data_IF_931960393145
#
_entry.id   IF_931960393145
#
_cell.length_a   1.000
_cell.length_b   1.000
_cell.length_c   1.000
_cell.angle_alpha   90.00
_cell.angle_beta   90.00
_cell.angle_gamma   90.00
#
_symmetry.space_group_name_H-M   'P 1'
#
loop_
_entity.id
_entity.type
_entity.pdbx_description
1 polymer ?
#
# COMPACT_ATOMS: atom_id res chain seq x y z
N UNK A 1 7.49 6.14 -1.32
CA UNK A 1 7.54 4.82 -0.93
C UNK A 1 8.84 3.70 -1.09
N UNK A 2 8.76 2.68 -0.52
CA UNK A 2 10.41 2.11 -0.80
C UNK A 2 10.02 1.56 -2.02
N UNK A 3 11.45 1.69 -2.69
CA UNK A 3 11.40 0.97 -4.33
C UNK A 3 11.75 -0.53 -3.15
N UNK A 4 10.73 -1.67 -3.97
CA UNK A 4 11.29 -2.99 -3.87
C UNK A 4 11.88 -3.56 -4.64
N UNK A 5 12.15 -2.88 -5.82
CA UNK A 5 12.72 -2.96 -7.39
C UNK A 5 14.18 -2.62 -7.11
N UNK A 6 14.74 -1.90 -6.58
CA UNK A 6 15.72 -1.49 -5.95
C UNK A 6 16.11 -2.07 -4.57
N UNK A 7 15.49 -2.59 -3.72
CA UNK A 7 16.07 -3.71 -2.84
C UNK A 7 16.23 -4.95 -3.28
N UNK A 8 15.74 -5.49 -4.05
CA UNK A 8 16.36 -6.73 -5.25
C UNK A 8 17.27 -6.49 -5.83
N UNK A 9 17.32 -5.58 -6.49
CA UNK A 9 18.46 -5.06 -7.25
C UNK A 9 19.90 -4.79 -6.45
N UNK A 10 19.51 -4.21 -5.55
CA UNK A 10 20.52 -4.38 -4.54
C UNK A 10 21.74 -6.05 -3.77
N UNK A 11 20.46 -6.59 -3.94
CA UNK A 11 21.11 -8.24 -3.44
C UNK A 11 21.93 -8.93 -4.91
N UNK A 12 20.94 -8.14 -6.03
CA UNK A 12 21.81 -8.89 -7.14
C UNK A 12 23.03 -8.66 -7.62
N UNK A 13 23.20 -7.22 -7.32
CA UNK A 13 24.66 -6.34 -7.31
C UNK A 13 25.53 -7.12 -6.59
N UNK A 14 25.58 -7.42 -5.74
CA UNK A 14 26.01 -8.23 -4.51
C UNK A 14 26.30 -9.47 -4.39
N UNK A 15 25.62 -10.16 -5.16
CA UNK A 15 25.81 -11.41 -5.83
C UNK A 15 26.96 -11.88 -5.82
N UNK A 16 27.33 -12.65 -4.84
CA UNK A 16 29.13 -13.26 -5.51
C UNK A 16 30.17 -12.21 -4.95
N UNK A 17 29.91 -11.29 -4.62
CA UNK A 17 31.06 -10.25 -3.90
C UNK A 17 31.24 -9.89 -2.50
N UNK A 18 30.21 -10.85 -2.27
CA UNK A 18 29.79 -10.52 0.07
C UNK A 18 30.61 -11.77 0.66
N UNK A 19 30.63 -11.82 1.41
CA UNK A 19 29.88 -12.91 2.31
C UNK A 19 29.32 -12.62 3.90
N UNK A 20 29.19 -14.29 4.06
CA UNK A 20 28.01 -14.02 5.18
C UNK A 20 28.80 -13.86 6.16
N UNK A 21 28.55 -13.00 7.85
CA UNK A 21 28.84 -12.81 9.01
C UNK A 21 28.15 -12.48 9.72
N UNK A 22 27.78 -12.44 10.96
CA UNK A 22 27.56 -12.00 12.05
C UNK A 22 28.07 -10.87 13.12
N UNK A 23 29.29 -11.15 12.52
CA UNK A 23 30.10 -10.82 13.41
C UNK A 23 30.10 -9.33 12.67
N UNK A 24 31.03 -9.65 11.62
CA UNK A 24 30.83 -8.30 10.80
C UNK A 24 29.38 -7.63 9.93
N UNK A 25 28.69 -7.73 10.57
CA UNK A 25 27.51 -7.91 9.78
C UNK A 25 26.92 -6.29 8.83
N UNK A 26 27.88 -5.24 9.68
CA UNK A 26 27.54 -3.57 8.85
C UNK A 26 28.50 -3.28 7.97
N UNK A 27 29.14 -4.75 7.35
CA UNK A 27 30.48 -3.82 6.30
C UNK A 27 30.36 -3.91 4.87
N UNK A 28 31.24 -3.06 3.92
CA UNK A 28 31.27 -3.52 2.65
C UNK A 28 31.26 -4.77 2.09
N UNK A 29 31.92 -5.24 2.67
CA UNK A 29 32.00 -6.81 2.00
C UNK A 29 31.48 -8.12 2.76
N UNK A 30 30.44 -7.84 4.03
CA UNK A 30 29.88 -9.03 4.39
C UNK A 30 28.64 -8.38 5.42
N UNK A 31 27.86 -8.99 5.40
CA UNK A 31 26.05 -9.26 6.03
C UNK A 31 25.69 -10.43 6.47
N UNK A 32 24.83 -10.59 7.44
CA UNK A 32 24.04 -11.60 7.43
C UNK A 32 22.62 -11.38 7.23
N UNK A 33 21.66 -12.59 7.70
CA UNK A 33 20.16 -12.59 6.97
C UNK A 33 19.77 -11.03 7.22
N UNK A 34 19.32 -10.49 8.35
CA UNK A 34 18.68 -9.42 8.79
C UNK A 34 19.38 -8.20 8.50
N UNK A 35 20.98 -7.92 8.35
CA UNK A 35 21.15 -7.03 8.31
C UNK A 35 21.88 -6.71 6.72
N UNK A 36 21.27 -7.89 5.72
CA UNK A 36 21.62 -8.09 4.41
C UNK A 36 19.87 -7.09 4.00
N UNK A 37 18.74 -7.51 4.77
CA UNK A 37 17.08 -7.04 4.69
C UNK A 37 17.39 -5.57 4.83
N UNK A 38 17.68 -5.45 5.90
CA UNK A 38 17.59 -3.96 6.60
C UNK A 38 18.51 -3.08 5.64
N UNK A 39 19.77 -3.32 4.95
CA UNK A 39 20.77 -2.53 4.19
C UNK A 39 20.17 -2.41 2.71
N UNK A 40 19.17 -3.32 2.28
CA UNK A 40 18.69 -3.76 0.89
C UNK A 40 17.25 -2.86 0.99
N UNK A 41 16.53 -2.88 1.94
CA UNK A 41 15.09 -2.29 2.03
C UNK A 41 15.81 -0.30 2.04
N UNK A 42 17.15 -0.40 3.18
CA UNK A 42 17.28 1.19 3.28
C UNK A 42 17.67 1.53 1.41
N UNK A 43 18.45 0.99 1.02
CA UNK A 43 18.74 1.18 -0.82
C UNK A 43 17.45 1.32 -1.33
N UNK A 44 16.61 0.87 -1.25
CA UNK A 44 14.96 1.34 -1.53
C UNK A 44 14.19 2.27 -1.06
N UNK A 45 14.61 3.41 -0.37
CA UNK A 45 13.81 3.95 1.02
C UNK A 45 13.41 3.35 2.38
N UNK A 46 13.84 2.96 2.51
CA UNK A 46 13.73 2.20 4.55
C UNK A 46 13.75 3.20 4.87
N UNK A 47 13.21 3.89 6.15
CA UNK A 47 13.79 4.79 7.29
C UNK A 47 14.42 3.65 8.07
N UNK A 48 15.52 4.54 8.68
CA UNK A 48 17.07 4.04 9.46
C UNK A 48 16.33 4.30 10.96
N UNK A 49 16.60 2.71 11.45
CA UNK A 49 16.86 2.15 12.77
C UNK A 49 17.74 3.21 13.50
N UNK A 50 18.39 4.05 13.05
CA UNK A 50 19.78 4.61 13.83
C UNK A 50 20.83 3.35 13.92
N UNK A 51 20.66 2.01 14.56
CA UNK A 51 21.73 1.26 14.12
C UNK A 51 20.66 -0.25 13.28
N UNK A 52 21.73 -0.92 12.66
CA UNK A 52 21.06 -2.29 11.89
C UNK A 52 20.52 -3.32 13.11
N UNK A 53 19.32 -3.73 12.13
CA UNK A 53 18.45 -4.81 12.97
C UNK A 53 18.63 -6.38 12.91
N UNK A 54 18.52 -6.65 14.15
CA UNK A 54 18.50 -8.21 14.24
C UNK A 54 17.06 -8.62 13.86
N UNK A 55 17.05 -10.03 13.54
CA UNK A 55 15.92 -10.87 12.93
C UNK A 55 14.56 -10.21 14.12
N UNK A 56 14.84 -10.52 15.71
CA UNK A 56 13.50 -10.05 16.77
C UNK A 56 13.23 -8.70 16.76
N UNK A 57 13.99 -8.12 16.43
CA UNK A 57 13.93 -6.54 15.52
C UNK A 57 13.03 -6.25 14.68
N UNK A 58 13.73 -7.01 13.54
CA UNK A 58 13.33 -6.46 11.94
C UNK A 58 11.55 -6.55 12.00
N UNK A 59 10.80 -7.22 12.91
CA UNK A 59 9.05 -7.72 12.53
C UNK A 59 8.43 -6.11 12.90
N UNK A 60 9.41 -5.26 13.75
CA UNK A 60 9.05 -4.25 14.35
C UNK A 60 9.34 -2.98 13.46
N UNK A 61 9.96 -3.03 12.85
CA UNK A 61 10.54 -2.00 11.67
C UNK A 61 10.13 -2.32 10.64
N UNK A 62 9.93 -3.45 9.91
CA UNK A 62 9.09 -3.46 8.57
C UNK A 62 7.79 -2.74 8.93
N UNK A 63 6.95 -2.98 10.36
CA UNK A 63 5.40 -2.14 10.41
C UNK A 63 5.80 -0.90 10.46
N UNK A 64 6.90 -0.31 11.13
CA UNK A 64 7.21 1.05 11.00
C UNK A 64 7.59 1.34 9.71
N UNK A 65 8.09 0.75 9.01
CA UNK A 65 8.12 1.05 7.36
C UNK A 65 7.35 0.86 6.53
N UNK A 66 5.49 0.78 6.78
CA UNK A 66 4.59 0.47 5.93
C UNK A 66 4.48 -0.83 5.72
N UNK A 67 5.39 -1.80 6.26
CA UNK A 67 4.92 -3.18 6.05
C UNK A 67 3.46 -3.79 6.76
N UNK A 68 3.20 -4.59 6.34
CA UNK A 68 1.93 -5.14 6.83
C UNK A 68 2.02 -6.84 7.26
N UNK A 69 1.39 -7.25 8.25
CA UNK A 69 1.83 -8.77 8.55
C UNK A 69 1.13 -9.55 7.32
N UNK A 70 1.34 -10.50 6.93
CA UNK A 70 0.02 -11.32 5.68
C UNK A 70 -0.32 -12.88 6.54
N UNK A 71 0.87 -13.25 7.19
CA UNK A 71 0.95 -14.27 8.31
C UNK A 71 2.03 -14.76 8.92
N UNK A 72 0.58 -15.82 9.83
CA UNK A 72 1.81 -15.75 11.51
C UNK A 72 1.49 -17.67 11.53
N UNK A 73 2.49 -18.11 10.78
CA UNK A 73 2.44 -19.58 10.50
C UNK A 73 1.24 -20.71 9.95
N UNK A 74 0.28 -19.38 8.94
CA UNK A 74 -0.49 -19.88 8.04
C UNK A 74 0.08 -20.04 6.59
N UNK A 75 -0.43 -20.45 5.67
CA UNK A 75 0.06 -20.80 4.64
C UNK A 75 -0.81 -19.31 3.94
N UNK A 76 0.04 -18.72 2.53
CA UNK A 76 -0.03 -17.60 1.77
C UNK A 76 0.23 -17.61 0.69
N UNK A 77 -0.43 -16.84 0.16
CA UNK A 77 0.18 -16.62 -1.71
C UNK A 77 1.22 -15.75 -1.46
N UNK A 78 2.17 -16.01 -1.56
CA UNK A 78 3.56 -15.55 -2.07
C UNK A 78 3.51 -14.70 -3.17
N UNK A 79 4.39 -13.43 -2.46
CA UNK A 79 4.45 -12.32 -4.00
C UNK A 79 5.89 -11.92 -3.91
N UNK A 80 6.57 -11.56 -5.38
CA UNK A 80 7.45 -10.56 -5.17
C UNK A 80 7.54 -9.36 -4.43
N UNK A 81 8.93 -9.14 -3.33
CA UNK A 81 8.63 -8.53 -2.79
C UNK A 81 8.02 -9.11 -0.82
N UNK A 82 7.46 -9.79 -0.75
CA UNK A 82 7.39 -10.21 0.32
C UNK A 82 8.61 -10.80 1.11
N UNK A 83 8.82 -10.47 2.57
CA UNK A 83 9.97 -10.63 3.52
C UNK A 83 9.43 -11.81 4.47
N UNK A 84 10.23 -13.05 4.30
CA UNK A 84 9.99 -13.86 5.22
C UNK A 84 10.84 -13.54 6.79
N UNK A 85 9.98 -13.91 7.39
CA UNK A 85 10.70 -13.69 8.79
C UNK A 85 10.45 -15.63 9.72
N UNK A 86 12.01 -16.21 9.70
CA UNK A 86 11.76 -17.87 10.02
C UNK A 86 11.86 -17.47 11.70
N UNK A 87 11.51 -18.28 12.71
CA UNK A 87 11.80 -18.11 13.89
C UNK A 87 10.95 -17.72 15.00
N UNK A 88 10.40 -18.48 15.81
CA UNK A 88 9.36 -17.64 17.05
C UNK A 88 9.73 -16.43 17.46
N UNK A 89 8.97 -15.39 17.49
CA UNK A 89 9.00 -14.06 18.50
C UNK A 89 9.70 -14.05 19.70
N UNK A 90 10.35 -13.64 20.20
CA UNK A 90 11.10 -13.33 21.47
C UNK A 90 12.19 -14.94 20.99
N UNK A 91 12.70 -15.41 20.16
CA UNK A 91 13.31 -16.59 19.98
C UNK A 91 14.36 -16.18 18.89
N UNK A 92 14.14 -15.43 17.96
CA UNK A 92 14.79 -15.27 16.38
C UNK A 92 16.23 -14.33 16.35
N UNK A 93 16.81 -14.31 17.25
CA UNK A 93 17.64 -13.50 17.32
C UNK A 93 18.54 -14.97 17.14
N UNK A 94 19.94 -13.92 16.74
CA UNK A 94 21.33 -14.78 16.01
C UNK A 94 20.78 -15.98 15.03
N UNK A 95 21.50 -17.69 15.18
CA UNK A 95 21.64 -18.52 14.51
C UNK A 95 20.10 -19.18 14.34
N UNK A 96 19.21 -18.45 15.21
CA UNK A 96 17.67 -19.71 15.36
C UNK A 96 16.82 -18.49 14.65
N UNK A 97 17.29 -17.11 14.07
CA UNK A 97 16.05 -16.91 13.31
C UNK A 97 16.94 -17.03 11.72
N UNK A 98 15.86 -16.27 10.55
CA UNK A 98 16.20 -16.12 9.31
C UNK A 98 15.47 -15.88 8.50
N UNK A 99 15.47 -15.08 7.70
CA UNK A 99 15.24 -13.74 7.04
C UNK A 99 15.34 -13.46 5.38
N UNK A 100 14.51 -12.82 4.53
CA UNK A 100 14.96 -12.79 3.05
C UNK A 100 13.74 -12.26 2.04
N UNK A 101 13.58 -12.03 1.07
CA UNK A 101 12.84 -11.77 0.38
C UNK A 101 12.47 -12.37 -1.01
N UNK A 102 11.04 -12.39 -1.27
CA UNK A 102 10.46 -13.23 -2.45
C UNK A 102 10.75 -12.62 -3.60
N UNK A 103 11.20 -13.23 -4.14
CA UNK A 103 12.16 -12.19 -5.88
C UNK A 103 10.38 -13.27 -7.00
N UNK A 104 9.83 -13.80 -6.51
CA UNK A 104 8.46 -14.21 -7.12
C UNK A 104 7.63 -15.36 -5.96
N UNK A 105 6.66 -16.00 -6.61
CA UNK A 105 5.97 -17.15 -5.98
C UNK A 105 6.72 -17.77 -5.11
N UNK A 106 8.01 -18.56 -5.39
CA UNK A 106 8.72 -19.41 -5.31
C UNK A 106 10.01 -19.31 -4.92
N UNK A 107 10.52 -18.09 -5.17
CA UNK A 107 11.96 -18.33 -5.21
C UNK A 107 12.53 -17.14 -3.97
N UNK A 108 13.58 -17.18 -3.36
CA UNK A 108 14.00 -15.90 -2.22
C UNK A 108 15.07 -15.50 -2.56
N UNK A 109 15.84 -14.10 -2.50
CA UNK A 109 16.50 -13.74 -2.49
C UNK A 109 17.08 -13.56 -1.07
N UNK A 110 18.32 -14.02 -0.69
CA UNK A 110 18.71 -14.13 0.95
C UNK A 110 20.21 -13.96 1.15
N UNK A 111 20.65 -13.55 2.29
CA UNK A 111 22.36 -13.51 2.87
C UNK A 111 22.08 -14.71 3.44
N UNK A 112 23.18 -15.39 3.48
CA UNK A 112 23.18 -16.94 4.50
C UNK A 112 24.60 -17.62 4.52
N UNK A 113 24.89 -18.53 5.54
CA UNK A 113 25.79 -19.15 6.36
C UNK A 113 26.21 -20.47 5.18
N UNK A 114 25.01 -20.94 4.83
CA UNK A 114 25.35 -21.78 3.85
C UNK A 114 25.74 -21.60 2.11
N UNK A 115 25.75 -20.42 1.30
CA UNK A 115 26.11 -20.15 0.74
C UNK A 115 27.50 -19.28 0.77
N UNK A 116 27.93 -18.79 1.94
CA UNK A 116 28.51 -18.11 2.43
C UNK A 116 28.81 -16.44 1.38
N UNK A 117 27.55 -16.08 1.79
CA UNK A 117 26.77 -14.77 1.19
C UNK A 117 25.42 -14.87 0.45
N UNK A 118 25.30 -14.09 -0.38
CA UNK A 118 24.13 -14.21 -1.76
C UNK A 118 23.71 -14.99 -2.14
N UNK A 119 22.30 -15.66 -1.98
CA UNK A 119 22.11 -16.91 -3.01
C UNK A 119 21.00 -16.57 -3.28
N UNK A 120 20.28 -17.56 -4.23
CA UNK A 120 18.87 -17.33 -4.55
C UNK A 120 18.57 -19.16 -4.62
N UNK A 121 17.03 -19.26 -4.04
CA UNK A 121 16.80 -20.40 -3.65
C UNK A 121 15.21 -20.59 -3.40
N UNK A 122 14.64 -21.68 -3.92
CA UNK A 122 13.00 -22.34 -3.07
C UNK A 122 13.36 -22.02 -1.73
N UNK A 123 12.23 -20.95 -1.36
CA UNK A 123 11.79 -20.75 -0.12
C UNK A 123 11.15 -22.24 0.69
N UNK A 124 10.16 -23.21 -0.15
CA UNK A 124 9.56 -23.73 0.61
C UNK A 124 10.63 -25.28 0.78
N UNK A 125 11.53 -25.67 -0.10
CA UNK A 125 12.34 -26.47 0.32
C UNK A 125 13.42 -26.30 0.85
N UNK A 126 14.02 -25.05 0.88
CA UNK A 126 15.12 -24.33 2.08
C UNK A 126 14.11 -24.62 2.88
N UNK A 127 12.80 -24.17 3.65
CA UNK A 127 11.97 -24.40 4.91
C UNK A 127 12.10 -25.89 5.40
N UNK A 128 11.39 -26.85 4.41
CA UNK A 128 11.86 -27.95 4.89
C UNK A 128 13.01 -28.47 5.27
N UNK A 129 13.98 -28.15 4.77
CA UNK A 129 15.40 -28.49 5.31
C UNK A 129 15.91 -28.12 6.46
N UNK A 130 15.19 -26.50 6.31
CA UNK A 130 15.75 -26.09 7.85
C UNK A 130 14.50 -26.43 8.86
N UNK A 131 13.95 -27.55 8.91
CA UNK A 131 12.90 -28.10 9.94
C UNK A 131 11.99 -27.82 9.90
N UNK A 132 11.33 -27.05 9.00
CA UNK A 132 9.88 -26.50 8.89
C UNK A 132 9.85 -25.21 10.04
N UNK A 133 10.68 -24.15 10.30
CA UNK A 133 10.33 -23.72 11.06
C UNK A 133 9.46 -22.42 11.62
N UNK A 134 9.06 -22.09 12.55
CA UNK A 134 8.07 -21.09 12.74
C UNK A 134 8.11 -19.89 11.75
N UNK A 135 6.85 -19.20 11.05
CA UNK A 135 7.77 -18.53 9.89
C UNK A 135 6.33 -17.07 10.21
N UNK A 136 6.86 -15.99 9.82
CA UNK A 136 6.05 -14.68 9.02
C UNK A 136 6.56 -13.70 8.21
N UNK A 137 5.08 -13.50 7.44
CA UNK A 137 4.99 -12.86 6.10
C UNK A 137 4.84 -11.71 6.39
N UNK A 138 5.81 -10.36 5.60
CA UNK A 138 5.57 -8.86 5.78
C UNK A 138 5.66 -8.66 4.26
N UNK A 139 4.18 -7.85 3.65
CA UNK A 139 4.22 -7.41 2.80
C UNK A 139 4.32 -5.83 2.70
N UNK A 140 4.87 -5.14 1.55
CA UNK A 140 4.86 -3.64 2.13
C UNK A 140 3.56 -3.28 1.16
N UNK A 141 2.71 -2.98 2.15
CA UNK A 141 1.27 -2.11 2.14
C UNK A 141 1.45 -1.42 0.61
N UNK A 142 0.38 -1.97 -0.17
CA UNK A 142 -0.11 -1.05 -1.34
C UNK A 142 -0.29 0.06 -0.73
N UNK A 143 0.48 1.43 -0.67
CA UNK A 143 0.01 2.78 -0.62
C UNK A 143 -1.59 2.53 -2.31
N UNK A 144 -2.34 2.89 -1.78
CA UNK A 144 -3.24 3.83 -2.57
C UNK A 144 -2.31 4.95 -2.99
N UNK A 145 -1.61 5.15 -3.84
CA UNK A 145 -0.66 6.12 -3.88
C UNK A 145 0.24 6.36 -5.21
N UNK A 146 -0.36 7.02 -6.38
CA UNK A 146 0.10 7.69 -7.13
C UNK A 146 1.10 6.94 -7.83
N UNK A 147 0.78 6.41 -9.44
CA UNK A 147 1.20 6.67 -10.73
C UNK A 147 0.29 6.54 -11.78
N UNK A 148 -0.98 6.59 -11.63
CA UNK A 148 -1.77 6.78 -12.93
C UNK A 148 -2.92 7.37 -12.52
N UNK A 149 -2.50 8.75 -13.32
CA UNK A 149 -4.07 9.78 -13.61
C UNK A 149 -4.86 8.54 -14.13
N UNK A 150 -6.21 8.73 -13.61
CA UNK A 150 -7.39 7.87 -14.00
C UNK A 150 -7.80 8.46 -15.27
N UNK A 151 -7.80 8.25 -16.65
CA UNK A 151 -8.63 8.73 -17.24
C UNK A 151 -9.79 8.28 -17.32
N UNK A 152 -11.03 9.15 -17.35
CA UNK A 152 -12.44 9.26 -16.99
C UNK A 152 -13.11 10.00 -17.89
N UNK A 153 -14.27 9.98 -18.23
CA UNK A 153 -15.26 10.32 -18.55
C UNK A 153 -16.41 10.53 -18.04
N UNK A 154 -17.02 11.26 -16.45
CA UNK A 154 -18.11 11.33 -15.99
C UNK A 154 -18.37 12.29 -15.74
N UNK A 155 -19.63 12.55 -16.11
CA UNK A 155 -20.33 13.76 -15.69
C UNK A 155 -21.09 13.66 -14.21
N UNK A 156 -20.46 15.08 -13.40
CA UNK A 156 -21.31 15.42 -12.27
C UNK A 156 -21.58 16.92 -11.71
N UNK A 157 -21.93 17.00 -10.73
CA UNK A 157 -22.81 18.26 -10.52
C UNK A 157 -21.72 18.48 -8.87
N UNK A 158 -21.40 19.96 -9.26
CA UNK A 158 -19.97 21.02 -8.48
C UNK A 158 -21.22 20.95 -7.22
N UNK A 159 -20.28 20.83 -5.97
CA UNK A 159 -21.12 21.06 -4.81
C UNK A 159 -20.40 21.72 -3.68
N UNK A 160 -19.97 22.50 -2.69
CA UNK A 160 -19.47 23.35 -2.09
C UNK A 160 -18.47 24.09 -2.40
N UNK A 161 -17.45 24.48 -1.76
CA UNK A 161 -16.65 26.00 -2.25
C UNK A 161 -15.53 24.94 -1.68
N UNK A 162 -14.41 24.44 -2.67
CA UNK A 162 -13.31 24.17 -2.93
C UNK A 162 -12.47 24.96 -3.97
N UNK A 163 -11.22 24.85 -3.87
CA UNK A 163 -10.20 25.40 -4.58
C UNK A 163 -10.30 24.96 -5.84
N UNK A 164 -10.06 25.71 -7.12
CA UNK A 164 -9.90 25.22 -8.60
C UNK A 164 -8.30 25.60 -8.46
N UNK A 165 -7.18 24.47 -8.83
CA UNK A 165 -6.14 24.78 -8.96
C UNK A 165 -5.42 24.14 -10.01
N UNK A 166 -4.53 24.52 -10.84
CA UNK A 166 -3.93 24.14 -12.02
C UNK A 166 -2.48 22.95 -11.75
N UNK A 167 -2.52 22.13 -10.41
CA UNK A 167 -2.19 21.16 -10.39
C UNK A 167 -2.98 20.50 -8.75
N UNK A 168 -2.90 19.31 -8.53
CA UNK A 168 -3.31 19.01 -6.95
C UNK A 168 -2.30 19.32 -5.76
N UNK A 169 -2.63 19.67 -4.84
CA UNK A 169 -2.20 20.30 -3.99
C UNK A 169 -0.80 19.90 -3.41
N UNK A 170 -0.62 18.45 -3.49
CA UNK A 170 0.64 17.46 -3.85
C UNK A 170 1.93 17.78 -4.40
N UNK A 171 1.47 18.76 -5.58
CA UNK A 171 2.34 19.50 -6.45
C UNK A 171 3.27 20.08 -6.27
N UNK A 172 4.20 21.05 -6.53
CA UNK A 172 5.50 21.48 -6.03
C UNK A 172 4.73 23.05 -7.08
N UNK A 173 4.60 22.91 -8.06
CA UNK A 173 4.45 24.09 -8.89
C UNK A 173 3.03 24.30 -9.18
N UNK A 174 2.10 24.28 -8.58
CA UNK A 174 0.33 23.95 -8.48
C UNK A 174 0.22 25.37 -7.81
N UNK A 175 -0.77 26.44 -8.46
CA UNK A 175 -1.36 27.31 -8.26
C UNK A 175 -2.94 27.55 -8.21
N UNK A 176 -3.42 28.04 -7.12
CA UNK A 176 -4.63 28.54 -7.20
C UNK A 176 -5.10 29.52 -8.13
N UNK A 177 -6.40 28.99 -9.47
CA UNK A 177 -6.67 29.17 -10.64
C UNK A 177 -8.40 30.25 -10.08
N UNK A 178 -8.62 29.95 -9.13
CA UNK A 178 -10.45 30.11 -8.35
C UNK A 178 -10.93 29.15 -7.51
N UNK A 179 -12.19 29.37 -7.62
CA UNK A 179 -12.85 28.39 -6.80
C UNK A 179 -14.57 28.11 -7.61
N UNK A 180 -14.86 26.99 -6.89
CA UNK A 180 -16.38 26.12 -7.25
C UNK A 180 -17.37 27.30 -6.47
N UNK A 181 -17.07 27.88 -5.76
CA UNK A 181 -18.36 28.79 -5.20
C UNK A 181 -19.49 29.56 -6.07
N UNK A 182 -18.77 29.56 -7.58
CA UNK A 182 -19.42 30.90 -8.35
C UNK A 182 -19.91 29.41 -9.39
N UNK A 183 -19.67 28.10 -9.35
CA UNK A 183 -19.91 26.55 -9.98
C UNK A 183 -21.15 26.07 -9.20
N UNK A 184 -21.66 26.15 -8.22
CA UNK A 184 -22.66 25.24 -7.32
C UNK A 184 -24.05 24.51 -8.32
N UNK A 185 -23.95 23.48 -8.15
CA UNK A 185 -25.23 22.28 -8.93
C UNK A 185 -24.66 22.71 -10.47
N UNK A 186 -23.19 23.34 -11.43
CA UNK A 186 -23.10 22.75 -12.61
C UNK A 186 -22.97 21.77 -12.89
N UNK A 187 -23.60 20.99 -14.01
CA UNK A 187 -22.92 19.92 -14.31
C UNK A 187 -21.62 20.43 -15.47
N UNK A 188 -20.51 19.40 -14.51
CA UNK A 188 -19.42 19.12 -15.44
C UNK A 188 -18.84 18.12 -15.29
N UNK A 189 -17.54 18.04 -16.87
CA UNK A 189 -17.39 16.50 -17.10
C UNK A 189 -15.94 16.22 -16.09
N UNK A 190 -15.86 15.47 -15.35
CA UNK A 190 -14.56 15.36 -14.57
C UNK A 190 -13.99 13.74 -15.38
N UNK A 191 -12.62 14.20 -16.13
CA UNK A 191 -11.93 13.54 -17.19
C UNK A 191 -10.77 13.00 -17.10
N UNK A 192 -9.96 13.07 -15.73
CA UNK A 192 -8.92 12.90 -14.75
C UNK A 192 -9.10 12.17 -13.33
N UNK A 193 -8.49 11.58 -12.68
CA UNK A 193 -8.38 11.75 -11.58
C UNK A 193 -6.83 11.07 -11.10
N UNK A 194 -6.52 12.05 -9.96
CA UNK A 194 -5.15 12.33 -9.57
C UNK A 194 -5.10 12.23 -8.41
N UNK A 195 -5.07 11.60 -7.10
CA UNK A 195 -5.36 10.75 -5.86
C UNK A 195 -7.16 11.56 -5.81
N UNK A 196 -7.35 12.45 -4.32
CA UNK A 196 -8.05 13.22 -4.09
C UNK A 196 -8.35 14.12 -5.06
N UNK A 197 -8.34 14.04 -6.53
CA UNK A 197 -8.40 15.23 -7.04
C UNK A 197 -8.56 14.78 -8.30
N UNK A 198 -9.93 15.52 -8.79
CA UNK A 198 -10.33 15.70 -10.96
C UNK A 198 -9.99 16.57 -11.14
N UNK A 199 -9.59 16.51 -12.63
CA UNK A 199 -9.40 17.37 -13.57
C UNK A 199 -10.64 17.76 -14.12
N UNK A 200 -11.24 19.20 -14.20
CA UNK A 200 -12.53 19.23 -14.42
C UNK A 200 -12.52 20.76 -15.76
N UNK A 201 -12.77 19.59 -17.04
CA UNK A 201 -12.92 19.98 -18.26
C UNK A 201 -13.28 21.49 -18.62
N UNK A 202 -14.52 21.85 -17.75
CA UNK A 202 -15.20 23.07 -17.74
C UNK A 202 -14.74 24.48 -17.12
N UNK A 203 -14.12 23.53 -16.10
CA UNK A 203 -13.01 24.83 -14.64
C UNK A 203 -11.58 24.58 -14.97
N UNK A 204 -11.06 23.55 -16.29
CA UNK A 204 -10.11 23.85 -16.67
C UNK A 204 -8.78 23.60 -15.44
N UNK A 205 -9.34 22.65 -14.74
CA UNK A 205 -8.23 22.74 -13.18
C UNK A 205 -8.76 21.28 -12.73
N UNK A 206 -7.93 21.06 -11.57
CA UNK A 206 -7.93 20.33 -10.92
C UNK A 206 -8.68 20.84 -9.55
N UNK A 207 -9.54 19.73 -8.87
CA UNK A 207 -10.86 20.12 -8.11
C UNK A 207 -10.49 19.05 -7.17
N UNK A 208 -10.87 19.41 -5.42
CA UNK A 208 -11.10 18.00 -4.40
C UNK A 208 -12.29 17.40 -4.87
N UNK A 209 -11.88 15.90 -5.46
CA UNK A 209 -13.17 14.90 -5.46
C UNK A 209 -14.66 15.23 -4.57
N UNK A 210 -14.77 15.77 -3.28
CA UNK A 210 -15.52 16.13 -2.33
C UNK A 210 -16.12 17.05 -2.74
N UNK A 211 -15.91 18.24 -4.01
CA UNK A 211 -16.53 19.35 -4.85
C UNK A 211 -17.41 18.86 -5.99
N UNK A 212 -18.26 17.20 -5.96
CA UNK A 212 -18.32 16.47 -6.60
C UNK A 212 -19.69 14.91 -6.07
N UNK A 213 -20.70 15.20 -6.73
CA UNK A 213 -21.75 14.28 -6.62
C UNK A 213 -21.15 12.82 -6.86
N UNK A 214 -20.92 11.86 -6.64
CA UNK A 214 -20.94 10.68 -7.34
C UNK A 214 -21.90 9.78 -7.76
N UNK A 215 -23.00 10.43 -8.84
CA UNK A 215 -24.19 9.72 -9.25
C UNK A 215 -24.28 8.56 -9.40
N UNK A 216 -23.02 7.61 -9.89
CA UNK A 216 -22.69 6.59 -10.01
C UNK A 216 -22.74 5.38 -8.50
N UNK A 217 -21.96 6.15 -7.64
CA UNK A 217 -21.26 5.42 -6.35
C UNK A 217 -23.17 5.63 -5.66
N UNK A 218 -23.76 6.97 -5.50
CA UNK A 218 -25.05 7.31 -4.52
C UNK A 218 -26.31 6.26 -5.94
N UNK A 219 -26.32 5.22 -7.16
CA UNK A 219 -26.72 4.79 -8.18
C UNK A 219 -27.43 2.86 -6.83
N UNK A 220 -25.61 2.64 -6.77
CA UNK A 220 -24.78 1.59 -6.25
C UNK A 220 -25.55 1.39 -5.06
N UNK A 221 -24.64 2.32 -4.23
CA UNK A 221 -25.16 2.28 -2.69
C UNK A 221 -26.40 2.28 -2.61
N UNK A 222 -27.36 2.85 -2.87
CA UNK A 222 -29.10 3.12 -2.98
C UNK A 222 -29.45 1.73 -2.70
N UNK A 223 -29.32 0.90 -3.77
CA UNK A 223 -29.53 -0.60 -4.31
C UNK A 223 -29.11 -1.77 -3.09
N UNK A 224 -27.79 -1.37 -2.43
CA UNK A 224 -27.52 -1.99 -1.42
C UNK A 224 -28.35 -1.56 0.29
N UNK A 225 -28.44 -0.38 0.03
CA UNK A 225 -29.70 0.22 0.52
C UNK A 225 -31.00 -0.46 0.90
N UNK A 226 -31.45 -0.51 0.02
CA UNK A 226 -32.96 -1.16 -0.39
C UNK A 226 -32.62 -2.80 -0.32
N UNK A 227 -31.58 -3.66 -0.60
CA UNK A 227 -31.24 -4.75 -0.02
C UNK A 227 -30.48 -5.32 1.83
N UNK A 228 -30.86 -3.90 2.18
CA UNK A 228 -31.16 -4.23 3.90
C UNK A 228 -29.61 -3.57 4.54
N UNK A 229 -28.06 -3.76 3.60
CA UNK A 229 -26.85 -3.93 3.71
C UNK A 229 -26.55 -3.03 4.63
N UNK A 230 -26.95 -1.68 4.76
CA UNK A 230 -26.99 -0.37 5.13
C UNK A 230 -27.77 -0.31 6.76
N UNK A 231 -29.01 -1.10 7.32
CA UNK A 231 -29.53 -0.91 8.25
C UNK A 231 -30.78 0.33 8.41
N UNK A 232 -31.51 0.43 9.07
CA UNK A 232 -32.69 0.87 9.22
C UNK A 232 -32.08 2.66 9.93
N UNK A 233 -32.98 3.66 9.39
CA UNK A 233 -32.97 5.51 10.02
C UNK A 233 -31.56 5.68 10.49
N UNK A 234 -31.55 5.90 11.99
CA UNK A 234 -30.20 6.52 12.44
C UNK A 234 -28.67 5.85 11.80
N UNK A 235 -29.22 4.27 11.92
CA UNK A 235 -27.70 3.87 11.73
C UNK A 235 -27.28 3.53 10.55
N UNK A 236 -28.68 3.61 9.45
CA UNK A 236 -28.01 3.85 7.80
C UNK A 236 -27.41 5.42 7.56
N UNK A 237 -27.88 6.24 8.34
CA UNK A 237 -27.28 7.97 8.52
C UNK A 237 -26.31 7.78 8.38
N UNK A 238 -25.41 7.37 9.56
CA UNK A 238 -24.48 7.11 10.61
C UNK A 238 -23.22 6.17 9.66
N UNK A 239 -23.48 4.95 8.94
CA UNK A 239 -22.88 4.34 8.36
C UNK A 239 -22.39 4.70 6.79
N UNK A 240 -23.67 5.65 6.08
CA UNK A 240 -23.45 6.38 4.73
C UNK A 240 -22.40 7.19 4.86
N UNK A 241 -22.52 8.17 6.27
CA UNK A 241 -21.74 8.86 6.54
C UNK A 241 -20.72 8.91 7.03
N UNK A 242 -20.22 7.94 7.62
CA UNK A 242 -18.89 7.43 7.83
C UNK A 242 -18.06 6.92 6.92
N UNK A 243 -19.06 6.36 6.02
CA UNK A 243 -17.87 5.62 4.39
C UNK A 243 -18.64 6.98 3.31
N UNK A 244 -18.16 8.65 3.74
CA UNK A 244 -18.42 9.10 2.55
C UNK A 244 -19.47 9.62 1.96
N UNK A 245 -20.91 8.60 2.42
CA UNK A 245 -21.64 8.95 1.23
C UNK A 245 -22.42 10.32 2.21
N UNK A 246 -23.36 11.12 0.95
CA UNK A 246 -23.93 11.92 1.96
C UNK A 246 -25.65 11.01 1.54
N UNK A 247 -26.10 10.76 2.89
CA UNK A 247 -27.43 10.32 2.96
C UNK A 247 -28.28 10.83 2.65
N UNK A 248 -28.65 12.04 2.23
CA UNK A 248 -30.25 12.91 1.52
C UNK A 248 -29.34 12.16 0.03
N UNK A 249 -28.69 12.41 -0.42
CA UNK A 249 -28.78 12.25 -1.94
C UNK A 249 -28.81 10.46 -2.58
N UNK A 250 -28.22 9.78 -1.07
CA UNK A 250 -28.67 8.28 -1.25
C UNK A 250 -30.12 8.13 -1.15
N UNK A 251 -30.77 8.69 -0.03
CA UNK A 251 -31.85 8.58 0.48
C UNK A 251 -33.21 8.98 -0.59
N UNK A 252 -32.62 10.39 -1.60
CA UNK A 252 -33.25 10.49 -2.55
C UNK A 252 -33.69 9.55 -3.93
N UNK A 253 -32.01 8.64 -3.91
CA UNK A 253 -32.50 8.01 -5.14
C UNK A 253 -32.73 6.40 -4.75
N UNK A 254 -32.63 6.20 -3.34
CA UNK A 254 -33.54 4.69 -2.80
C UNK A 254 -34.98 5.55 -3.41
N UNK A 255 -35.28 6.59 -2.60
CA UNK A 255 -37.18 6.80 -3.34
C UNK A 255 -37.12 6.68 -4.58
N UNK A 256 -36.55 7.29 -5.33
CA UNK A 256 -36.62 6.88 -6.67
C UNK A 256 -36.54 5.59 -7.24
N UNK A 257 -35.94 4.73 -6.97
CA UNK A 257 -35.97 3.38 -7.17
C UNK A 257 -36.92 2.47 -6.91
N UNK A 258 -37.68 2.86 -5.95
CA UNK A 258 -38.77 2.29 -5.49
C UNK A 258 -39.78 2.85 -5.88
N UNK A 259 -39.76 3.89 -6.65
CA UNK A 259 -40.70 4.21 -7.32
C UNK A 259 -41.53 3.60 -8.77
N UNK A 260 -40.01 3.08 -9.02
CA UNK A 260 -39.73 2.52 -10.34
C UNK A 260 -40.12 1.42 -10.50
N UNK A 261 -40.61 0.45 -9.47
CA UNK A 261 -41.11 -0.72 -9.36
C UNK A 261 -42.44 -1.06 -9.33
#
# INVERSE_FOLDING_TARGET
>A
MIDIEKTIQWFENRKGKISYSMQNRNGLYSYDCSSSIYYALRSGGAKSNGWTIDTEREHSWLLQNGFEKITDNVPWNAKRGDIFVWGRKGNSSGSFGHTGIFIDENRIIHCNYSANGISVDNHDRLWINAGKPHFYVYRLKEQQGEEYMELLNVKSKVKGVYSIDSLPWFCEDKSMLGTTEKHQNKEVTLTRKWGSYYYVKELKGWVDYRAFINEKAINDIAKEVIQGNWGNGELRRAKLENAGYNYGEVQKEVNRLLKNK
#
